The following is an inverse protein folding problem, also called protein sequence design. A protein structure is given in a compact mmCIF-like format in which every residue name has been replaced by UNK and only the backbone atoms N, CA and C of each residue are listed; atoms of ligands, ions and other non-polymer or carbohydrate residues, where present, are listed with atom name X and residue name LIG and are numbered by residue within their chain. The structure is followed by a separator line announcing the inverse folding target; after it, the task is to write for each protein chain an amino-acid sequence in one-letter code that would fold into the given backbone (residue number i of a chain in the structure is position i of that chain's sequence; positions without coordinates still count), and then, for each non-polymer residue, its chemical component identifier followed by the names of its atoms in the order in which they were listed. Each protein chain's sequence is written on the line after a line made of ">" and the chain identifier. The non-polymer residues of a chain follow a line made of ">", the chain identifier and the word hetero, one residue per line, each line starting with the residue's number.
data_IF_133223955354
#
_entry.id   IF_133223955354
#
_cell.length_a   1.000
_cell.length_b   1.000
_cell.length_c   1.000
_cell.angle_alpha   90.00
_cell.angle_beta   90.00
_cell.angle_gamma   90.00
#
_symmetry.space_group_name_H-M   'P 1'
#
loop_
_entity.id
_entity.type
_entity.pdbx_description
1 polymer ?
#
# COMPACT_ATOMS: atom_id res chain seq x y z
N UNK A 1 -4.51 26.77 65.57
CA UNK A 1 -4.66 25.65 64.70
C UNK A 1 -5.30 26.07 63.15
N UNK A 2 -5.15 24.81 61.97
CA UNK A 2 -5.29 25.56 60.73
C UNK A 2 -4.32 26.14 59.94
N UNK A 3 -3.35 25.56 59.12
CA UNK A 3 -3.10 24.50 58.05
C UNK A 3 -4.30 24.71 56.87
N UNK A 4 -3.40 25.52 56.00
CA UNK A 4 -3.83 25.72 54.67
C UNK A 4 -2.72 25.25 53.99
N UNK A 5 -3.45 23.64 53.13
CA UNK A 5 -2.60 22.82 52.57
C UNK A 5 -2.72 23.27 51.04
N UNK A 6 -1.57 23.29 50.39
CA UNK A 6 -1.20 23.21 48.97
C UNK A 6 -2.21 22.06 48.04
N UNK A 7 -2.39 22.91 47.01
CA UNK A 7 -2.65 22.88 45.90
C UNK A 7 -2.56 22.54 44.48
N UNK A 8 -1.06 22.66 43.82
CA UNK A 8 -0.86 22.74 42.69
C UNK A 8 -0.94 21.63 41.83
N UNK A 9 -2.45 21.89 41.44
CA UNK A 9 -2.55 20.56 40.65
C UNK A 9 -1.55 20.88 39.26
N UNK A 10 -0.34 20.45 39.28
CA UNK A 10 0.31 20.45 37.99
C UNK A 10 -0.49 19.60 36.66
N UNK A 11 -1.35 20.34 36.28
CA UNK A 11 -1.98 19.56 34.34
C UNK A 11 -0.93 18.64 33.94
N UNK A 12 -0.72 17.24 34.08
CA UNK A 12 -0.35 16.32 33.32
C UNK A 12 -1.18 16.32 32.19
N UNK A 13 -1.23 17.53 31.11
CA UNK A 13 -1.31 17.15 29.63
C UNK A 13 -0.61 16.03 29.19
N UNK A 14 -1.45 15.28 28.79
CA UNK A 14 -1.20 13.49 28.52
C UNK A 14 -0.28 14.04 27.00
N UNK A 15 1.22 14.32 26.67
CA UNK A 15 1.42 14.05 26.07
C UNK A 15 1.60 12.43 25.51
N UNK A 16 0.54 12.56 24.89
CA UNK A 16 -0.11 11.01 24.02
C UNK A 16 1.48 11.24 23.19
N UNK A 17 2.92 9.95 23.41
CA UNK A 17 3.82 9.65 22.20
C UNK A 17 2.95 9.95 21.24
N UNK A 18 3.65 11.10 20.40
CA UNK A 18 3.17 11.37 18.63
C UNK A 18 3.50 8.99 18.54
N UNK A 19 2.53 8.94 18.35
CA UNK A 19 3.05 7.19 17.73
C UNK A 19 3.64 7.17 16.24
N UNK A 20 4.87 7.34 16.97
CA UNK A 20 6.06 6.89 15.89
C UNK A 20 6.26 5.80 15.08
N UNK A 21 6.50 5.49 14.05
CA UNK A 21 6.96 4.50 13.20
C UNK A 21 7.65 3.71 14.02
N UNK A 22 6.74 1.66 14.01
CA UNK A 22 8.12 0.84 14.35
C UNK A 22 9.54 1.04 14.52
N UNK A 23 10.36 -0.05 15.20
CA UNK A 23 11.47 0.49 15.06
C UNK A 23 12.58 0.09 13.90
N UNK A 24 11.51 -0.85 13.06
CA UNK A 24 11.59 -1.38 11.48
C UNK A 24 11.63 0.11 10.64
N UNK A 25 10.42 0.16 10.58
CA UNK A 25 10.21 1.04 9.90
C UNK A 25 11.10 2.80 9.54
N UNK A 26 11.31 3.26 11.45
CA UNK A 26 11.95 3.94 11.63
C UNK A 26 13.74 4.00 11.19
N UNK A 27 14.13 2.71 11.79
CA UNK A 27 15.42 2.58 10.83
C UNK A 27 15.26 2.52 9.34
N UNK A 28 14.42 2.60 8.83
CA UNK A 28 14.04 2.65 7.00
C UNK A 28 14.02 3.69 6.73
N UNK A 29 13.27 5.17 7.66
CA UNK A 29 13.52 6.28 7.47
C UNK A 29 15.08 6.72 7.60
N UNK A 30 15.71 6.67 8.75
CA UNK A 30 16.93 6.80 9.43
C UNK A 30 17.70 6.73 8.21
N UNK A 31 18.22 6.06 7.03
CA UNK A 31 18.79 5.56 6.12
C UNK A 31 18.85 6.20 4.89
N UNK A 32 17.28 6.27 4.46
CA UNK A 32 16.73 6.75 3.39
C UNK A 32 17.23 8.65 3.10
N UNK A 33 17.26 8.71 2.05
CA UNK A 33 17.14 9.99 1.35
C UNK A 33 16.37 10.54 0.52
N UNK A 34 15.86 11.45 0.62
CA UNK A 34 14.15 12.19 -0.07
C UNK A 34 15.04 12.35 -1.69
N UNK A 35 14.44 11.74 -3.00
CA UNK A 35 14.29 11.55 -4.12
C UNK A 35 15.93 10.84 -4.64
N UNK A 36 15.93 9.72 -3.65
CA UNK A 36 17.05 8.51 -4.08
C UNK A 36 16.29 6.96 -4.21
N UNK A 37 16.79 6.64 -5.26
CA UNK A 37 16.15 5.17 -4.95
C UNK A 37 16.31 4.29 -3.64
N UNK A 38 15.09 3.80 -3.68
CA UNK A 38 15.13 2.86 -2.27
C UNK A 38 15.44 1.56 -2.23
N UNK A 39 16.75 0.85 -1.97
CA UNK A 39 16.73 -0.62 -1.53
C UNK A 39 15.57 -1.58 -1.51
N UNK A 40 15.05 -2.67 -2.29
CA UNK A 40 14.58 -3.66 -1.97
C UNK A 40 14.19 -3.98 -0.82
N UNK A 41 15.45 -4.23 -0.10
CA UNK A 41 15.07 -5.16 1.40
C UNK A 41 14.70 -4.14 1.84
N UNK A 42 14.45 -2.60 1.43
CA UNK A 42 13.99 -1.49 2.73
C UNK A 42 12.48 -1.21 2.45
N UNK A 43 11.96 -1.54 0.74
CA UNK A 43 11.02 -1.74 0.58
C UNK A 43 10.18 -2.75 1.28
N UNK A 44 10.95 -4.00 1.38
CA UNK A 44 10.38 -5.18 1.94
C UNK A 44 10.26 -5.12 3.21
N UNK A 45 11.26 -4.77 3.90
CA UNK A 45 10.78 -3.75 5.29
C UNK A 45 9.58 -2.81 5.52
N UNK A 46 9.33 -2.15 4.78
CA UNK A 46 7.84 -1.02 4.63
C UNK A 46 6.73 -1.90 4.11
N UNK A 47 6.80 -2.72 3.39
CA UNK A 47 5.59 -3.58 2.65
C UNK A 47 5.26 -4.37 4.04
N UNK A 48 6.14 -5.13 4.74
CA UNK A 48 5.70 -5.98 6.07
C UNK A 48 5.23 -5.26 7.37
N UNK A 49 5.52 -3.88 7.24
CA UNK A 49 5.29 -2.99 8.55
C UNK A 49 4.03 -2.48 7.99
N UNK A 50 3.56 -2.13 6.57
CA UNK A 50 2.79 -1.04 6.14
C UNK A 50 1.33 -1.66 6.10
N UNK A 51 0.20 -1.02 6.87
CA UNK A 51 -0.81 -1.91 6.85
C UNK A 51 -1.90 -1.68 5.32
N UNK A 52 -1.40 -0.58 4.83
CA UNK A 52 -1.71 -0.81 3.12
C UNK A 52 -1.52 0.69 2.82
N UNK A 53 -1.21 0.15 0.94
CA UNK A 53 -0.06 1.27 -0.26
C UNK A 53 -1.44 1.73 -0.56
N UNK A 54 -1.43 2.71 -0.88
CA UNK A 54 -2.72 3.82 -1.56
C UNK A 54 -2.12 4.21 -2.71
N UNK A 55 -2.05 4.03 -4.23
CA UNK A 55 -1.83 4.27 -5.29
C UNK A 55 -2.69 5.37 -5.66
N UNK A 56 -2.23 6.58 -5.86
CA UNK A 56 -2.45 7.88 -6.73
C UNK A 56 -3.94 8.05 -6.02
N UNK A 57 -3.74 8.65 -4.43
CA UNK A 57 -4.16 9.27 -3.46
C UNK A 57 -4.67 10.01 -3.55
N UNK A 58 -5.98 10.27 -3.60
CA UNK A 58 -6.88 11.60 -3.87
C UNK A 58 -8.15 11.69 -2.55
N UNK A 59 -7.95 12.74 -1.58
CA UNK A 59 -8.84 12.77 -0.52
C UNK A 59 -9.11 11.42 0.04
N UNK A 60 -8.24 10.35 0.42
CA UNK A 60 -8.66 9.24 0.89
C UNK A 60 -8.89 8.30 0.72
N UNK A 61 -8.83 8.74 -1.24
CA UNK A 61 -9.48 7.40 -1.97
C UNK A 61 -7.74 6.69 -2.99
N UNK A 62 -8.04 5.94 -3.49
CA UNK A 62 -6.98 5.46 -4.40
C UNK A 62 -7.24 4.85 -5.51
N UNK A 63 -6.57 4.68 -6.04
CA UNK A 63 -6.95 4.32 -7.87
C UNK A 63 -7.01 2.68 -7.78
N UNK A 64 -5.71 2.30 -7.10
CA UNK A 64 -5.68 0.68 -6.88
C UNK A 64 -5.01 0.88 -4.92
N UNK A 65 -5.23 -0.40 -4.44
CA UNK A 65 -4.35 -0.62 -3.43
C UNK A 65 -3.82 -2.03 -2.94
N UNK A 66 -2.73 -2.03 -1.65
CA UNK A 66 -1.65 -3.08 -1.90
C UNK A 66 -1.80 -3.15 -0.69
N UNK A 67 -2.18 -4.62 -0.46
CA UNK A 67 -2.47 -5.38 1.27
C UNK A 67 -0.97 -6.15 1.25
N UNK A 68 0.08 -6.41 1.60
CA UNK A 68 1.33 -7.45 1.49
C UNK A 68 0.97 -8.47 2.60
N UNK A 69 0.49 -9.40 1.87
CA UNK A 69 -0.33 -10.78 2.89
C UNK A 69 1.14 -11.53 3.32
N UNK A 70 2.68 -11.46 2.92
CA UNK A 70 3.49 -12.42 3.06
C UNK A 70 4.56 -11.89 2.32
N UNK A 71 6.17 -11.11 3.11
CA UNK A 71 7.08 -10.55 2.72
C UNK A 71 8.28 -11.51 2.76
N UNK A 72 9.10 -12.11 1.72
CA UNK A 72 10.01 -12.70 2.28
C UNK A 72 11.83 -12.14 1.92
N UNK A 73 12.63 -12.99 2.00
CA UNK A 73 13.90 -12.57 1.44
C UNK A 73 14.05 -12.15 -0.18
N UNK A 74 12.57 -12.90 -0.91
CA UNK A 74 13.33 -12.91 -2.20
C UNK A 74 11.90 -12.53 -3.03
N UNK A 75 10.78 -11.86 -2.22
CA UNK A 75 9.58 -11.36 -3.48
C UNK A 75 8.86 -11.01 -1.96
N UNK A 76 7.57 -10.92 -2.60
CA UNK A 76 6.42 -11.04 -1.85
C UNK A 76 4.91 -11.39 -2.14
N UNK A 77 3.99 -11.74 -1.86
CA UNK A 77 2.33 -12.06 -1.78
C UNK A 77 1.53 -11.12 -1.10
N UNK A 78 0.81 -10.18 -2.24
CA UNK A 78 0.04 -9.09 -1.95
C UNK A 78 -1.62 -9.33 -2.67
N UNK A 79 -2.38 -8.93 -1.90
CA UNK A 79 -3.90 -8.27 -2.67
C UNK A 79 -4.11 -7.44 -2.71
N UNK A 80 -4.07 -7.43 -4.23
CA UNK A 80 -4.52 -5.51 -4.65
C UNK A 80 -6.06 -5.38 -4.61
N UNK A 81 -6.22 -4.61 -4.31
CA UNK A 81 -7.98 -3.89 -4.67
C UNK A 81 -8.38 -2.59 -5.25
N UNK A 82 -8.96 -2.67 -5.76
CA UNK A 82 -9.66 -1.55 -6.99
C UNK A 82 -10.85 -1.57 -7.29
N UNK A 83 -11.61 0.04 -7.64
CA UNK A 83 -12.56 -0.11 -8.52
C UNK A 83 -12.75 -0.32 -9.53
N UNK A 84 -12.95 -1.49 -10.45
CA UNK A 84 -13.36 -2.03 -11.44
C UNK A 84 -13.80 -1.46 -12.53
N UNK A 85 -15.13 -0.64 -12.40
CA UNK A 85 -16.03 -0.40 -12.77
C UNK A 85 -17.03 1.05 -11.46
N UNK A 86 -17.59 1.42 -12.52
CA UNK A 86 -18.81 2.12 -11.58
C UNK A 86 -19.59 0.92 -10.54
N UNK A 87 -19.89 -0.26 -11.07
CA UNK A 87 -20.81 -1.12 -10.60
C UNK A 87 -20.13 -1.78 -9.32
N UNK A 88 -18.49 -2.31 -9.54
CA UNK A 88 -17.83 -3.39 -8.73
C UNK A 88 -16.86 -3.10 -8.70
N UNK A 89 -16.34 -3.16 -7.49
CA UNK A 89 -14.84 -3.46 -6.61
C UNK A 89 -14.30 -4.56 -6.96
N UNK A 90 -12.99 -4.65 -7.15
CA UNK A 90 -12.76 -6.23 -7.28
C UNK A 90 -11.16 -6.19 -6.58
N UNK A 91 -11.13 -7.18 -5.97
CA UNK A 91 -10.08 -8.10 -5.31
C UNK A 91 -9.13 -9.18 -5.33
N UNK A 92 -8.00 -9.14 -5.67
CA UNK A 92 -7.37 -10.21 -6.29
C UNK A 92 -5.82 -10.11 -5.38
N UNK A 93 -5.17 -11.81 -5.72
CA UNK A 93 -4.08 -12.07 -4.59
C UNK A 93 -2.79 -12.00 -5.98
N UNK A 94 -1.67 -11.35 -5.74
CA UNK A 94 -0.71 -11.43 -7.03
C UNK A 94 0.80 -11.78 -6.37
N UNK A 95 1.81 -11.94 -7.08
CA UNK A 95 3.22 -12.17 -6.35
C UNK A 95 4.21 -11.40 -7.37
N UNK A 96 4.64 -10.97 -6.71
CA UNK A 96 6.23 -10.32 -7.52
C UNK A 96 7.50 -10.95 -6.88
N UNK A 97 8.86 -11.00 -7.61
CA UNK A 97 9.77 -10.87 -7.10
C UNK A 97 11.14 -10.00 -6.36
N UNK A 98 11.86 -10.24 -6.05
CA UNK A 98 12.77 -9.11 -5.75
C UNK A 98 13.99 -9.61 -6.50
N UNK A 99 14.28 -8.37 -7.06
CA UNK A 99 15.41 -8.80 -8.21
C UNK A 99 16.29 -7.53 -8.27
N UNK A 100 17.59 -7.77 -8.41
CA UNK A 100 19.21 -7.06 -8.33
C UNK A 100 18.80 -5.94 -6.81
N UNK A 101 18.46 -6.72 -5.94
CA UNK A 101 18.34 -5.66 -4.70
C UNK A 101 17.69 -4.35 -5.12
N UNK A 102 17.05 -4.47 -5.80
CA UNK A 102 16.32 -3.09 -6.10
C UNK A 102 15.07 -2.95 -6.83
N UNK A 103 14.55 -3.75 -7.25
CA UNK A 103 12.93 -4.11 -7.85
C UNK A 103 12.03 -4.95 -7.62
N UNK A 104 10.74 -5.09 -7.43
CA UNK A 104 10.17 -5.87 -7.33
C UNK A 104 9.52 -6.50 -8.97
N UNK A 105 9.48 -7.67 -9.21
CA UNK A 105 8.67 -7.61 -10.43
C UNK A 105 7.90 -8.55 -10.43
N UNK A 106 6.66 -8.80 -11.44
CA UNK A 106 5.35 -9.45 -11.67
C UNK A 106 6.19 -10.84 -11.94
N UNK A 107 5.43 -11.95 -11.62
CA UNK A 107 5.46 -13.12 -11.74
C UNK A 107 5.22 -13.72 -13.05
N UNK A 108 4.23 -13.10 -13.42
CA UNK A 108 3.41 -13.75 -14.63
C UNK A 108 1.71 -14.62 -13.85
N UNK A 109 2.01 -14.30 -12.38
CA UNK A 109 1.07 -15.15 -12.28
C UNK A 109 -0.36 -15.10 -12.52
N UNK A 110 -1.12 -16.31 -12.37
CA UNK A 110 -2.72 -16.11 -13.03
C UNK A 110 -3.51 -15.80 -11.90
N UNK A 111 -3.58 -14.35 -11.46
CA UNK A 111 -4.64 -13.93 -10.59
C UNK A 111 -6.36 -14.01 -10.38
N UNK A 112 -6.63 -14.48 -11.73
CA UNK A 112 -8.26 -14.29 -12.06
C UNK A 112 -8.82 -14.88 -11.44
N UNK A 113 -8.16 -16.65 -11.34
CA UNK A 113 -8.79 -16.91 -10.41
C UNK A 113 -9.30 -16.70 -9.43
N UNK A 114 -8.04 -15.87 -8.67
CA UNK A 114 -7.78 -15.41 -7.08
C UNK A 114 -9.33 -14.35 -7.05
N UNK A 115 -10.02 -13.99 -8.32
CA UNK A 115 -10.10 -12.31 -7.89
C UNK A 115 -11.85 -12.42 -7.58
N UNK A 116 -11.98 -11.60 -6.58
CA UNK A 116 -13.03 -11.36 -5.91
C UNK A 116 -13.92 -10.20 -6.00
N UNK A 117 -14.80 -9.76 -5.95
CA UNK A 117 -15.47 -8.61 -6.48
C UNK A 117 -17.39 -7.89 -5.81
N UNK A 118 -17.64 -7.13 -4.81
CA UNK A 118 -18.42 -6.51 -4.35
C UNK A 118 -19.11 -5.63 -5.56
N UNK A 119 -20.31 -5.40 -5.10
CA UNK A 119 -21.14 -4.31 -5.75
C UNK A 119 -21.07 -2.97 -5.22
N UNK A 120 -20.36 -2.28 -5.48
CA UNK A 120 -20.25 -0.45 -4.97
C UNK A 120 -21.52 -0.18 -4.58
N UNK A 121 -22.65 -0.71 -4.99
CA UNK A 121 -24.12 0.25 -4.65
C UNK A 121 -24.62 -0.23 -3.23
N UNK A 122 -24.06 -1.47 -2.69
CA UNK A 122 -24.74 -1.92 -1.45
C UNK A 122 -23.29 -2.61 -0.91
N UNK A 123 -22.33 -2.97 -1.33
CA UNK A 123 -21.28 -3.75 -0.59
C UNK A 123 -21.76 -5.78 -0.75
N UNK A 124 -22.76 -5.85 -1.90
CA UNK A 124 -22.89 -7.00 -1.23
C UNK A 124 -22.14 -7.87 -2.81
N UNK A 125 -21.50 -9.28 -1.82
CA UNK A 125 -20.57 -9.96 -3.05
C UNK A 125 -20.82 -10.64 -3.90
N UNK A 126 -20.31 -10.49 -5.09
CA UNK A 126 -20.36 -10.91 -6.50
C UNK A 126 -20.11 -12.41 -6.21
N UNK A 127 -21.23 -13.74 -6.98
CA UNK A 127 -20.61 -14.96 -6.67
C UNK A 127 -21.67 -15.32 -8.16
N UNK A 128 -20.97 -16.90 -8.04
CA UNK A 128 -21.84 -17.68 -8.97
C UNK A 128 -21.55 -17.22 -10.72
N UNK A 129 -22.62 -17.53 -11.10
CA UNK A 129 -21.72 -17.03 -12.54
C UNK A 129 -22.13 -15.84 -12.86
N UNK A 130 -22.19 -14.70 -12.47
CA UNK A 130 -22.03 -13.17 -12.15
C UNK A 130 -20.31 -13.08 -12.17
N UNK A 131 -19.96 -13.76 -10.94
CA UNK A 131 -18.47 -13.82 -11.04
C UNK A 131 -17.49 -14.29 -11.90
N UNK A 132 -18.24 -15.35 -12.37
CA UNK A 132 -17.24 -15.91 -13.56
C UNK A 132 -17.46 -15.14 -14.90
N UNK A 133 -18.31 -14.74 -15.04
CA UNK A 133 -18.55 -13.69 -16.11
C UNK A 133 -17.94 -12.38 -16.23
N UNK A 134 -17.78 -11.94 -15.06
CA UNK A 134 -16.58 -10.93 -14.56
C UNK A 134 -15.26 -10.90 -15.00
N UNK A 135 -14.53 -12.51 -14.60
CA UNK A 135 -13.52 -12.93 -14.42
C UNK A 135 -13.38 -13.27 -15.93
N UNK A 136 -14.40 -13.56 -16.27
CA UNK A 136 -13.67 -13.70 -17.81
C UNK A 136 -13.62 -13.07 -18.49
N UNK A 137 -14.33 -11.81 -18.43
CA UNK A 137 -13.78 -10.07 -19.37
C UNK A 137 -12.46 -9.71 -18.55
N UNK A 138 -12.99 -9.87 -17.14
CA UNK A 138 -11.07 -9.24 -17.50
C UNK A 138 -10.24 -10.05 -17.78
N UNK A 139 -10.33 -10.99 -17.27
CA UNK A 139 -9.16 -12.59 -18.34
C UNK A 139 -9.06 -11.79 -19.36
N UNK A 140 -10.10 -11.69 -20.61
CA UNK A 140 -9.98 -11.57 -21.81
C UNK A 140 -9.03 -10.38 -22.37
N UNK A 141 -9.12 -9.48 -20.63
CA UNK A 141 -8.19 -7.84 -21.37
C UNK A 141 -6.84 -7.91 -21.17
N UNK A 142 -6.25 -8.88 -20.67
CA UNK A 142 -4.85 -9.20 -20.06
C UNK A 142 -3.75 -8.89 -20.93
N UNK A 143 -2.81 -7.98 -20.68
CA UNK A 143 -1.44 -8.09 -21.46
C UNK A 143 -0.75 -9.33 -20.72
N UNK A 144 0.19 -9.83 -21.19
CA UNK A 144 1.18 -11.10 -20.71
C UNK A 144 2.31 -10.43 -20.27
N UNK A 145 2.43 -8.55 -20.43
CA UNK A 145 4.02 -8.11 -20.09
C UNK A 145 3.76 -8.89 -18.40
N UNK A 146 5.30 -8.79 -18.38
CA UNK A 146 5.69 -8.71 -17.11
C UNK A 146 6.54 -7.24 -16.69
N UNK A 147 5.84 -6.68 -15.91
CA UNK A 147 6.42 -5.28 -15.23
C UNK A 147 7.31 -5.49 -13.83
N UNK A 148 8.22 -4.55 -14.21
CA UNK A 148 9.36 -4.47 -12.47
C UNK A 148 9.10 -3.04 -12.03
N UNK A 149 9.38 -2.88 -10.67
CA UNK A 149 9.22 -1.56 -10.07
C UNK A 149 10.46 -1.18 -9.50
N UNK A 150 10.80 -0.27 -9.50
CA UNK A 150 11.60 0.83 -8.36
C UNK A 150 11.06 1.37 -7.61
N UNK A 151 11.03 1.88 -6.22
CA UNK A 151 10.66 2.88 -5.30
C UNK A 151 11.95 4.31 -5.44
N UNK A 152 11.08 5.27 -5.11
CA UNK A 152 12.07 6.28 -4.81
C UNK A 152 11.53 7.42 -3.84
N UNK A 153 11.84 7.48 -2.54
CA UNK A 153 11.11 8.31 -1.31
C UNK A 153 10.99 9.60 -1.84
N UNK A 154 9.59 9.92 -1.53
CA UNK A 154 9.65 11.48 -1.73
C UNK A 154 9.08 12.35 -0.61
N UNK A 155 8.69 11.18 1.11
CA UNK A 155 8.73 12.06 2.04
C UNK A 155 8.47 11.36 3.27
N UNK A 156 7.93 11.23 4.13
CA UNK A 156 7.38 10.74 5.58
C UNK A 156 6.33 11.91 6.32
N UNK A 157 5.49 11.48 6.75
CA UNK A 157 4.43 12.50 7.86
C UNK A 157 4.34 11.00 9.08
N UNK A 158 5.03 11.81 9.84
CA UNK A 158 5.32 10.93 11.72
C UNK A 158 3.75 10.85 12.33
N UNK A 159 3.05 12.10 12.16
CA UNK A 159 1.45 12.19 12.59
C UNK A 159 0.93 12.22 12.33
N UNK A 160 0.81 11.40 10.94
CA UNK A 160 -0.45 10.64 9.81
C UNK A 160 0.22 9.14 9.65
N UNK A 161 1.25 8.89 10.57
CA UNK A 161 1.83 7.41 10.42
C UNK A 161 2.05 7.04 8.77
N UNK A 162 2.74 7.85 8.15
CA UNK A 162 2.33 7.80 6.33
C UNK A 162 3.90 7.65 5.75
N UNK A 163 4.19 7.31 4.93
CA UNK A 163 5.84 7.07 3.74
C UNK A 163 4.85 7.34 2.56
N UNK A 164 5.31 8.37 1.73
CA UNK A 164 5.26 8.97 0.19
C UNK A 164 6.63 8.36 -0.54
N UNK A 165 5.94 7.45 -1.49
CA UNK A 165 7.01 6.52 -2.36
C UNK A 165 6.40 7.66 -3.69
N UNK A 166 7.65 7.64 -4.55
CA UNK A 166 6.82 7.56 -6.23
C UNK A 166 7.51 5.64 -6.70
N UNK A 167 6.37 4.81 -7.12
CA UNK A 167 7.09 3.76 -7.79
C UNK A 167 7.18 4.13 -9.36
N UNK A 168 8.45 3.71 -9.78
CA UNK A 168 8.77 3.65 -11.34
C UNK A 168 8.26 2.19 -12.23
N UNK A 169 7.72 2.33 -12.89
CA UNK A 169 7.36 1.10 -13.98
C UNK A 169 9.34 1.03 -14.53
N UNK A 170 9.74 0.10 -14.72
CA UNK A 170 10.72 -0.53 -15.39
C UNK A 170 10.64 -1.79 -16.17
N UNK A 171 10.71 -1.52 -17.47
CA UNK A 171 10.67 -2.43 -18.14
C UNK A 171 11.83 -2.70 -19.34
N UNK A 172 12.36 -3.72 -19.51
CA UNK A 172 13.04 -3.52 -20.99
C UNK A 172 14.80 -3.12 -20.75
N UNK A 173 14.81 -2.90 -19.39
CA UNK A 173 15.70 -1.63 -19.45
C UNK A 173 15.89 -0.49 -18.95
N UNK A 174 14.50 0.22 -19.13
CA UNK A 174 14.44 1.60 -19.18
C UNK A 174 12.99 1.64 -18.03
N UNK A 175 13.05 2.87 -17.46
CA UNK A 175 11.99 3.40 -16.36
C UNK A 175 11.08 4.22 -17.46
N UNK A 176 9.50 3.82 -18.01
CA UNK A 176 8.99 4.85 -18.16
C UNK A 176 8.34 5.97 -17.22
N UNK A 177 8.30 7.01 -17.34
CA UNK A 177 7.80 8.41 -16.31
C UNK A 177 6.48 8.27 -16.69
N UNK A 178 5.74 7.82 -17.78
CA UNK A 178 4.34 7.82 -17.87
C UNK A 178 3.89 6.92 -17.40
N UNK A 179 4.23 6.01 -17.16
CA UNK A 179 3.67 4.81 -15.73
C UNK A 179 4.04 5.17 -13.91
N UNK A 180 4.91 6.15 -13.86
CA UNK A 180 5.46 6.49 -12.58
C UNK A 180 3.85 6.98 -11.84
N UNK A 181 3.96 6.43 -10.65
CA UNK A 181 2.60 6.26 -9.58
C UNK A 181 3.24 7.07 -8.34
N UNK A 182 2.50 7.74 -7.64
CA UNK A 182 2.64 7.97 -6.44
C UNK A 182 1.94 7.32 -5.32
N UNK A 183 2.45 6.29 -4.62
CA UNK A 183 2.06 5.36 -3.06
C UNK A 183 2.04 6.30 -2.40
N UNK A 184 1.69 6.10 -1.48
CA UNK A 184 1.31 6.34 -0.32
C UNK A 184 1.11 5.17 0.87
N UNK A 185 2.14 5.14 1.70
CA UNK A 185 2.18 3.65 2.44
C UNK A 185 1.67 4.15 3.95
N UNK A 186 0.19 3.31 4.58
CA UNK A 186 -0.63 4.27 5.51
C UNK A 186 0.09 2.58 6.60
N UNK A 187 0.67 3.21 7.74
CA UNK A 187 0.66 2.08 8.60
C UNK A 187 0.34 2.31 10.33
N UNK A 188 -0.61 2.89 10.18
CA UNK A 188 -1.92 3.40 10.87
C UNK A 188 -3.22 3.11 10.15
N UNK A 189 -2.87 1.35 11.11
CA UNK A 189 -4.59 0.20 10.80
C UNK A 189 -5.70 0.90 10.50
N UNK A 190 -5.67 1.92 11.30
CA UNK A 190 -7.65 2.36 11.52
C UNK A 190 -7.69 3.54 10.27
N UNK A 191 -6.61 4.08 10.13
CA UNK A 191 -6.56 5.25 8.65
C UNK A 191 -6.43 4.76 7.84
N UNK A 192 -5.74 3.48 7.79
CA UNK A 192 -5.53 2.63 6.79
C UNK A 192 -7.28 1.99 6.21
N UNK A 193 -7.78 1.24 6.99
CA UNK A 193 -8.65 0.98 6.94
C UNK A 193 -10.13 1.60 6.80
N UNK A 194 -10.25 3.01 6.72
CA UNK A 194 -11.13 4.02 5.83
C UNK A 194 -10.85 4.23 4.84
N UNK A 195 -10.05 4.31 3.70
CA UNK A 195 -9.00 4.50 2.66
C UNK A 195 -10.23 3.66 1.86
N UNK A 196 -11.16 3.80 0.58
CA UNK A 196 -11.69 3.89 -0.37
C UNK A 196 -11.25 3.80 -1.82
N UNK A 197 -12.11 3.48 -2.81
CA UNK A 197 -10.88 3.43 -4.20
C UNK A 197 -12.40 4.29 -4.70
N UNK A 198 -11.65 5.27 -5.92
CA UNK A 198 -12.17 5.70 -6.72
C UNK A 198 -12.34 5.21 -8.32
N UNK A 199 -13.16 4.87 -9.39
CA UNK A 199 -13.35 4.75 -10.86
C UNK A 199 -12.69 6.26 -11.47
#
# INVERSE_FOLDING_TARGET
>A
MRRLFACLVIGLIGISPALAFDTGTQGVLDRMKIGKPVPITDIATLMRSSARWCYAEDEGSCSWSDIYLEVTDTGATYEIGNAWDADYDVIFTDHGTFEEGRYICETGYDWVPTLRAVKRADGTALNGRPLWDLKTQIGSGRSEGIDCFDYVLKGSDSAAETITLLQRQFTQGVTDPINDVTVTLHFNAKTAAALSWYY
#
